data_IF_020885826126
#
_entry.id   IF_020885826126
#
_cell.length_a   1.000
_cell.length_b   1.000
_cell.length_c   1.000
_cell.angle_alpha   90.00
_cell.angle_beta   90.00
_cell.angle_gamma   90.00
#
_symmetry.space_group_name_H-M   'P 1'
#
loop_
_entity.id
_entity.type
_entity.pdbx_description
1 polymer ?
#
# COMPACT_ATOMS: atom_id res chain seq x y z
N UNK A 1 26.58 20.30 45.90
CA UNK A 1 27.97 20.08 45.22
C UNK A 1 27.14 20.66 44.12
N UNK A 2 27.77 21.32 43.60
CA UNK A 2 27.94 22.19 42.56
C UNK A 2 27.73 21.59 41.23
N UNK A 3 27.20 21.78 40.12
CA UNK A 3 27.19 21.41 38.41
C UNK A 3 28.09 21.53 37.49
N UNK A 4 29.69 22.41 38.23
CA UNK A 4 30.61 22.44 37.86
C UNK A 4 31.38 21.34 37.75
N UNK A 5 31.38 20.22 38.63
CA UNK A 5 32.34 18.99 39.01
C UNK A 5 32.38 18.09 38.32
N UNK A 6 31.41 17.94 37.39
CA UNK A 6 31.25 16.72 36.83
C UNK A 6 31.45 16.86 35.40
N UNK A 7 32.53 17.64 34.88
CA UNK A 7 33.07 17.65 33.30
C UNK A 7 34.85 17.17 33.16
N UNK A 8 35.40 17.05 34.07
CA UNK A 8 36.62 16.63 34.32
C UNK A 8 37.02 14.89 34.87
N UNK A 9 36.94 13.93 34.00
CA UNK A 9 37.44 12.61 34.14
C UNK A 9 36.98 12.19 33.02
N UNK A 10 38.11 12.00 31.82
CA UNK A 10 37.75 10.92 31.16
C UNK A 10 38.61 10.81 30.21
N UNK A 11 39.86 12.06 29.52
CA UNK A 11 40.62 11.48 28.26
C UNK A 11 41.57 10.21 28.94
N UNK A 12 41.22 9.25 28.40
CA UNK A 12 42.55 8.36 27.30
C UNK A 12 42.41 6.94 26.85
N UNK A 13 43.06 6.55 25.74
CA UNK A 13 43.19 5.22 25.51
C UNK A 13 41.77 4.50 24.08
N UNK A 14 42.06 4.26 23.27
CA UNK A 14 42.58 3.46 22.48
C UNK A 14 42.04 3.60 21.03
N UNK A 15 42.90 3.43 19.87
CA UNK A 15 42.78 3.20 18.40
C UNK A 15 42.51 1.79 18.59
N UNK A 16 41.44 1.41 18.01
CA UNK A 16 41.77 -0.07 17.26
C UNK A 16 40.72 -0.17 16.02
N UNK A 17 41.47 0.06 14.69
CA UNK A 17 40.61 -0.35 13.31
C UNK A 17 40.02 -1.18 13.32
N UNK A 18 38.85 -1.09 13.16
CA UNK A 18 38.08 -2.54 12.67
C UNK A 18 37.18 -1.96 11.40
N UNK A 19 37.45 -2.25 10.03
CA UNK A 19 36.79 -2.18 9.21
C UNK A 19 35.40 -2.53 9.07
N UNK A 20 34.38 -2.05 9.40
CA UNK A 20 32.47 -2.17 8.99
C UNK A 20 31.75 -1.57 8.36
N UNK A 21 31.57 -2.42 7.26
CA UNK A 21 30.58 -2.15 6.19
C UNK A 21 29.73 -0.96 6.42
N UNK A 22 30.10 0.14 5.99
CA UNK A 22 28.81 1.33 6.01
C UNK A 22 27.67 0.46 5.01
N UNK A 23 26.50 0.34 6.38
CA UNK A 23 25.23 0.33 5.74
C UNK A 23 24.64 1.52 5.58
N UNK A 24 24.27 1.87 4.61
CA UNK A 24 23.73 3.51 4.40
C UNK A 24 22.18 3.19 4.97
N UNK A 25 22.65 4.21 6.24
CA UNK A 25 21.08 4.70 6.81
C UNK A 25 20.90 5.82 5.44
N UNK A 26 20.01 5.85 5.01
CA UNK A 26 19.54 6.71 4.15
C UNK A 26 18.99 7.74 4.91
N UNK A 27 19.20 8.62 5.57
CA UNK A 27 19.23 10.15 6.25
C UNK A 27 17.33 10.12 5.88
N UNK A 28 16.61 9.79 6.79
CA UNK A 28 14.70 9.85 6.28
C UNK A 28 15.56 11.68 6.98
N UNK A 29 14.82 12.24 5.86
CA UNK A 29 14.53 13.67 5.38
C UNK A 29 13.13 13.72 6.01
N UNK A 30 13.25 14.19 6.96
CA UNK A 30 11.73 14.55 8.12
C UNK A 30 10.78 15.66 6.69
N UNK A 31 10.60 15.66 6.12
CA UNK A 31 9.27 16.22 5.49
C UNK A 31 8.49 16.36 7.14
N UNK A 32 7.74 17.63 7.08
CA UNK A 32 7.14 18.10 8.45
C UNK A 32 6.03 17.86 8.10
N UNK A 33 5.64 16.00 8.28
CA UNK A 33 3.94 15.67 8.95
C UNK A 33 3.90 16.92 9.85
N UNK A 34 2.39 17.47 9.77
CA UNK A 34 1.90 17.82 11.17
C UNK A 34 1.86 16.54 11.86
N UNK A 35 2.10 17.14 13.42
CA UNK A 35 1.81 16.41 14.34
C UNK A 35 -0.03 15.47 14.56
N UNK A 36 -0.05 14.57 13.75
CA UNK A 36 -0.53 13.46 14.40
C UNK A 36 -0.66 12.86 15.24
N UNK A 37 -1.60 12.92 16.34
CA UNK A 37 -1.05 12.14 17.71
C UNK A 37 -0.43 11.16 17.40
N UNK A 38 -0.22 9.93 18.76
CA UNK A 38 0.48 8.70 18.40
C UNK A 38 -0.07 7.68 17.65
N UNK A 39 -0.33 8.02 16.83
CA UNK A 39 -1.01 7.10 15.73
C UNK A 39 0.43 6.69 15.18
N UNK A 40 0.62 4.74 14.61
CA UNK A 40 1.42 4.54 14.74
C UNK A 40 1.93 4.42 13.12
N UNK A 41 0.81 4.22 12.15
CA UNK A 41 0.53 4.03 11.02
C UNK A 41 0.57 5.59 9.68
N UNK A 42 0.62 5.87 8.42
CA UNK A 42 0.67 6.67 8.28
C UNK A 42 -0.69 7.01 7.02
N UNK A 43 -1.18 8.06 6.03
CA UNK A 43 -2.21 7.82 5.49
C UNK A 43 -1.39 8.35 4.54
N UNK A 44 -1.80 7.34 3.05
CA UNK A 44 -1.29 7.69 2.12
C UNK A 44 -2.40 7.80 0.42
N UNK A 45 -1.89 7.52 -0.64
CA UNK A 45 -2.63 7.51 -1.68
C UNK A 45 -2.48 6.27 -2.87
N UNK A 46 -3.15 5.02 -2.71
CA UNK A 46 -2.78 4.40 -4.08
C UNK A 46 -2.85 5.08 -5.09
N UNK A 47 -2.10 4.46 -6.37
CA UNK A 47 -1.99 5.55 -7.27
C UNK A 47 -3.30 5.21 -7.88
N UNK A 48 -4.31 4.49 -8.16
CA UNK A 48 -5.30 3.86 -8.77
C UNK A 48 -6.16 5.28 -8.72
N UNK A 49 -6.65 5.85 -7.14
CA UNK A 49 -6.97 6.95 -6.94
C UNK A 49 -7.51 8.33 -8.51
N UNK A 50 -5.82 8.09 -8.79
CA UNK A 50 -5.60 9.06 -9.78
C UNK A 50 -5.34 8.63 -11.26
N UNK A 51 -5.63 7.43 -11.19
CA UNK A 51 -5.73 7.27 -12.29
C UNK A 51 -6.21 7.88 -13.94
N UNK A 52 -7.16 8.99 -13.99
CA UNK A 52 -7.37 9.86 -14.78
C UNK A 52 -6.46 11.15 -14.85
N UNK A 53 -5.20 11.43 -14.06
CA UNK A 53 -4.07 12.18 -13.96
C UNK A 53 -2.92 11.56 -14.28
N UNK A 54 -2.45 12.63 -14.73
CA UNK A 54 -0.75 12.45 -15.27
C UNK A 54 -0.11 12.77 -13.90
N UNK A 55 1.20 12.05 -14.07
CA UNK A 55 1.82 11.89 -12.43
C UNK A 55 2.17 13.56 -12.31
N UNK A 56 2.27 14.32 -12.61
CA UNK A 56 3.04 15.85 -12.41
C UNK A 56 1.20 16.83 -11.91
N UNK A 57 0.08 16.21 -12.57
CA UNK A 57 -1.27 16.68 -12.02
C UNK A 57 -1.43 16.35 -10.59
N UNK A 58 -1.25 14.71 -10.25
CA UNK A 58 -1.23 13.92 -8.87
C UNK A 58 -0.24 14.40 -8.53
N UNK A 59 0.67 14.90 -8.24
CA UNK A 59 1.58 15.48 -7.43
C UNK A 59 1.05 16.79 -7.09
N UNK A 60 0.74 17.45 -7.43
CA UNK A 60 0.49 19.13 -7.30
C UNK A 60 -1.24 18.25 -6.54
N UNK A 61 -1.96 17.47 -7.01
CA UNK A 61 -3.15 17.33 -5.65
C UNK A 61 -2.66 16.30 -4.60
N UNK A 62 -1.83 15.93 -4.71
CA UNK A 62 -1.17 15.23 -3.13
C UNK A 62 -0.73 16.29 -2.28
N UNK A 63 0.15 17.14 -2.68
CA UNK A 63 0.98 18.15 -1.85
C UNK A 63 -0.56 18.96 -1.78
N UNK A 64 -1.41 20.12 -2.89
CA UNK A 64 -2.54 20.35 -1.89
C UNK A 64 -3.26 19.63 -1.38
N UNK A 65 -3.48 18.37 -0.80
CA UNK A 65 -4.03 17.64 0.26
C UNK A 65 -3.28 17.36 1.46
N UNK A 66 -2.31 17.84 1.37
CA UNK A 66 -0.55 17.34 2.11
C UNK A 66 -0.74 15.82 2.26
N UNK A 67 -0.79 15.38 1.41
CA UNK A 67 -0.49 13.47 1.26
C UNK A 67 0.77 13.68 1.04
N UNK A 68 1.89 13.13 1.80
CA UNK A 68 3.41 12.60 1.83
C UNK A 68 3.61 11.22 1.16
N UNK A 69 2.56 10.23 1.10
CA UNK A 69 3.06 9.04 0.85
C UNK A 69 2.08 8.41 -0.70
N UNK A 70 2.76 7.84 -1.15
CA UNK A 70 1.98 7.59 -2.44
C UNK A 70 2.54 5.72 -2.84
N UNK A 71 1.26 5.74 -3.51
CA UNK A 71 1.65 3.74 -3.93
C UNK A 71 2.38 4.13 -5.52
N UNK A 72 3.03 3.56 -6.11
CA UNK A 72 2.98 4.29 -7.22
C UNK A 72 2.18 2.95 -8.37
N UNK A 73 2.41 3.17 -9.51
CA UNK A 73 1.01 2.72 -10.39
C UNK A 73 1.72 3.06 -11.85
N UNK A 74 1.73 1.99 -12.65
CA UNK A 74 2.56 1.68 -14.12
C UNK A 74 2.10 2.93 -15.38
N UNK A 75 0.75 3.68 -14.87
CA UNK A 75 0.10 4.45 -15.53
C UNK A 75 1.33 5.78 -15.35
N UNK A 76 1.54 6.11 -13.76
CA UNK A 76 2.38 7.13 -13.67
C UNK A 76 3.81 6.73 -13.74
N UNK A 77 4.21 5.42 -13.27
CA UNK A 77 5.99 4.88 -13.17
C UNK A 77 5.65 3.92 -14.28
N UNK A 78 5.86 4.10 -15.88
CA UNK A 78 5.39 2.56 -16.82
C UNK A 78 6.53 1.51 -16.46
N UNK A 79 6.04 0.59 -16.48
CA UNK A 79 6.40 -1.05 -16.23
C UNK A 79 7.54 -0.82 -17.10
N UNK A 80 7.56 -0.29 -18.26
CA UNK A 80 8.81 -0.97 -19.67
C UNK A 80 9.20 0.51 -19.53
N UNK A 81 9.27 1.43 -19.05
CA UNK A 81 10.31 2.61 -18.86
C UNK A 81 11.62 1.93 -18.23
N UNK A 82 12.78 2.64 -18.82
CA UNK A 82 14.00 1.94 -18.56
C UNK A 82 14.57 2.84 -16.94
N UNK A 83 15.38 2.15 -15.90
CA UNK A 83 15.87 2.58 -14.95
C UNK A 83 16.30 3.64 -14.69
N UNK A 84 17.00 4.37 -15.32
CA UNK A 84 17.39 5.99 -16.15
C UNK A 84 16.00 6.89 -15.75
N UNK A 85 14.77 6.19 -16.64
CA UNK A 85 13.43 7.06 -16.97
C UNK A 85 12.92 6.82 -15.09
N UNK A 86 12.83 6.02 -15.31
CA UNK A 86 12.22 5.34 -13.43
C UNK A 86 13.02 6.71 -12.44
N UNK A 87 14.37 6.65 -12.13
CA UNK A 87 14.60 7.24 -11.58
C UNK A 87 14.62 9.17 -11.45
N UNK A 88 13.90 9.59 -12.37
CA UNK A 88 13.83 10.93 -13.27
C UNK A 88 12.30 11.13 -12.27
N UNK A 89 11.33 9.64 -11.97
CA UNK A 89 10.08 10.67 -12.05
C UNK A 89 10.53 9.91 -10.74
N UNK A 90 11.01 9.14 -9.79
CA UNK A 90 11.10 9.27 -8.57
C UNK A 90 11.59 10.53 -7.28
N UNK A 91 12.72 10.90 -8.73
CA UNK A 91 13.66 11.97 -8.06
C UNK A 91 12.28 13.08 -8.50
N UNK A 92 11.62 13.50 -9.09
CA UNK A 92 10.70 14.24 -9.24
C UNK A 92 9.36 14.32 -8.13
N UNK A 93 8.81 13.19 -8.22
CA UNK A 93 8.13 12.78 -6.36
C UNK A 93 8.78 13.15 -5.56
N UNK A 94 9.97 13.01 -5.25
CA UNK A 94 10.49 13.52 -3.82
C UNK A 94 10.19 15.05 -4.19
N UNK A 95 10.64 15.59 -5.06
CA UNK A 95 11.19 16.90 -5.64
C UNK A 95 9.82 17.87 -4.48
N UNK A 96 8.41 17.20 -4.78
CA UNK A 96 7.40 17.78 -4.32
C UNK A 96 6.85 17.40 -3.12
N UNK A 97 8.08 16.87 -2.13
CA UNK A 97 7.66 16.29 -0.71
C UNK A 97 7.05 14.78 -0.66
N UNK A 98 6.64 14.12 -1.86
CA UNK A 98 5.97 13.02 -1.56
C UNK A 98 6.94 11.55 -1.78
N UNK A 99 6.79 10.66 -1.07
CA UNK A 99 7.29 9.11 -0.94
C UNK A 99 6.78 8.25 -1.39
N UNK A 100 7.18 7.65 -2.18
CA UNK A 100 6.77 6.04 -2.95
C UNK A 100 6.74 5.28 -1.62
N UNK A 101 5.51 4.72 -1.45
CA UNK A 101 5.90 3.47 -0.17
C UNK A 101 5.47 1.82 -0.66
N UNK A 102 5.21 1.67 -2.02
CA UNK A 102 5.11 0.91 -2.19
C UNK A 102 4.92 1.06 -4.10
N UNK A 103 4.70 -0.27 -4.99
CA UNK A 103 3.77 -0.07 -6.04
C UNK A 103 3.33 -1.40 -6.54
N UNK A 104 2.06 -1.09 -7.10
CA UNK A 104 1.03 -1.98 -7.78
C UNK A 104 -0.07 -1.37 -7.98
N UNK A 105 -1.01 -2.39 -7.45
CA UNK A 105 -0.75 -4.03 -8.04
C UNK A 105 -0.48 -4.06 -8.94
N UNK A 106 0.61 -5.21 -9.34
CA UNK A 106 1.15 -6.05 -10.40
C UNK A 106 0.87 -7.25 -10.65
N UNK A 107 0.31 -7.94 -12.05
CA UNK A 107 0.10 -9.31 -12.49
C UNK A 107 1.33 -9.82 -11.90
N UNK A 108 1.67 -10.67 -11.68
CA UNK A 108 2.94 -12.20 -12.13
C UNK A 108 2.33 -13.40 -12.02
N UNK A 109 2.37 -13.40 -13.47
CA UNK A 109 2.10 -14.67 -13.78
C UNK A 109 3.22 -15.87 -14.65
N UNK A 110 4.31 -15.19 -14.48
CA UNK A 110 5.78 -16.55 -14.55
C UNK A 110 6.71 -15.57 -13.75
N UNK A 111 8.00 -16.47 -13.58
CA UNK A 111 9.03 -15.98 -12.70
C UNK A 111 9.43 -14.61 -13.60
N UNK A 112 9.74 -14.85 -14.71
CA UNK A 112 10.16 -13.55 -15.24
C UNK A 112 9.66 -12.02 -14.90
N UNK A 113 7.74 -12.57 -15.39
CA UNK A 113 6.95 -11.05 -14.79
C UNK A 113 7.63 -11.23 -13.27
N UNK A 114 7.58 -11.55 -12.15
CA UNK A 114 7.95 -12.01 -11.17
C UNK A 114 8.83 -10.85 -10.74
N UNK A 115 10.00 -11.60 -11.78
CA UNK A 115 11.69 -10.85 -11.34
C UNK A 115 11.58 -9.35 -12.07
N UNK A 116 10.69 -9.03 -13.64
CA UNK A 116 10.68 -8.05 -13.70
C UNK A 116 10.27 -6.99 -12.73
N UNK A 117 9.11 -6.91 -11.88
CA UNK A 117 8.16 -6.56 -10.84
C UNK A 117 8.97 -5.90 -9.60
N UNK A 118 10.07 -7.20 -9.46
CA UNK A 118 10.82 -6.79 -8.26
C UNK A 118 11.84 -6.20 -8.50
N UNK A 119 12.06 -6.24 -9.88
CA UNK A 119 13.61 -5.37 -10.25
C UNK A 119 13.00 -3.74 -10.56
N UNK A 120 12.03 -3.26 -10.87
CA UNK A 120 10.99 -1.95 -11.12
C UNK A 120 10.98 -1.89 -9.81
N UNK A 121 10.40 -2.26 -8.64
CA UNK A 121 10.35 -2.08 -7.71
C UNK A 121 11.92 -1.55 -6.64
N UNK A 122 12.81 -2.10 -6.98
CA UNK A 122 14.22 -1.99 -6.35
C UNK A 122 14.51 -0.64 -7.12
N UNK A 123 14.46 -0.63 -8.67
CA UNK A 123 14.43 0.83 -9.18
C UNK A 123 13.25 2.15 -8.37
N UNK A 124 12.42 1.78 -8.63
CA UNK A 124 11.48 2.51 -7.51
C UNK A 124 11.94 2.73 -6.38
N UNK A 125 13.06 2.03 -5.86
CA UNK A 125 13.12 2.24 -3.88
C UNK A 125 11.90 1.90 -3.15
N UNK A 126 11.31 0.81 -3.32
CA UNK A 126 10.04 0.95 -2.59
C UNK A 126 10.24 -0.28 -2.06
N UNK A 127 9.84 -0.07 -0.77
CA UNK A 127 9.79 -1.81 0.32
C UNK A 127 8.84 -2.92 -0.12
N UNK A 128 7.43 -2.68 -0.87
CA UNK A 128 6.39 -2.85 -0.91
C UNK A 128 5.87 -3.34 -2.55
N UNK A 129 5.97 -4.37 -2.93
CA UNK A 129 5.14 -4.86 -4.54
C UNK A 129 3.86 -4.94 -3.85
N UNK A 130 3.14 -4.59 -4.85
CA UNK A 130 1.40 -5.05 -4.59
C UNK A 130 1.85 -5.64 -5.59
N UNK A 131 0.62 -7.15 -5.30
CA UNK A 131 0.78 -7.82 -6.26
C UNK A 131 -0.43 -9.16 -6.58
N UNK A 132 -0.34 -9.69 -7.42
CA UNK A 132 -1.19 -11.04 -7.44
C UNK A 132 -0.24 -12.05 -8.24
N UNK A 133 -0.08 -13.13 -7.54
CA UNK A 133 0.70 -14.31 -8.03
C UNK A 133 -0.38 -15.19 -8.69
N UNK A 134 -0.48 -14.57 -10.37
CA UNK A 134 -1.35 -15.62 -10.74
C UNK A 134 -0.85 -16.54 -11.85
N UNK A 135 -1.36 -18.07 -11.60
CA UNK A 135 -0.64 -18.51 -13.09
C UNK A 135 -1.38 -18.54 -14.50
N UNK A 136 -2.38 -18.23 -14.37
CA UNK A 136 -3.03 -18.17 -15.27
C UNK A 136 -3.82 -16.62 -16.10
N UNK A 137 -3.58 -16.15 -16.62
CA UNK A 137 -3.94 -14.28 -17.12
C UNK A 137 -4.88 -14.26 -18.12
N UNK A 138 -6.21 -14.43 -18.25
CA UNK A 138 -7.31 -13.49 -19.58
C UNK A 138 -7.36 -12.49 -19.79
N UNK A 139 -6.60 -11.51 -20.37
CA UNK A 139 -6.77 -10.30 -20.46
C UNK A 139 -8.86 -9.91 -20.83
N UNK A 140 -9.49 -10.89 -21.08
CA UNK A 140 -10.69 -10.57 -22.13
C UNK A 140 -11.90 -10.85 -20.70
N UNK A 141 -11.59 -11.27 -19.61
CA UNK A 141 -12.02 -11.29 -18.26
C UNK A 141 -11.62 -10.25 -17.24
N UNK A 142 -10.97 -9.45 -17.65
CA UNK A 142 -10.21 -8.75 -16.79
C UNK A 142 -9.44 -9.26 -15.76
N UNK A 143 -9.60 -8.29 -14.14
CA UNK A 143 -9.23 -8.88 -12.87
C UNK A 143 -9.67 -10.74 -13.14
N UNK A 144 -11.39 -10.71 -13.05
CA UNK A 144 -11.79 -11.61 -13.11
C UNK A 144 -11.35 -13.43 -13.24
N UNK A 145 -10.63 -12.95 -14.52
CA UNK A 145 -9.55 -14.19 -14.78
C UNK A 145 -8.13 -14.32 -14.10
N UNK A 146 -8.09 -13.85 -12.85
CA UNK A 146 -6.67 -14.06 -12.17
C UNK A 146 -6.75 -14.58 -10.77
N UNK A 147 -6.13 -15.40 -10.61
CA UNK A 147 -6.09 -16.30 -9.02
C UNK A 147 -4.88 -16.35 -8.71
N UNK A 148 -4.95 -15.90 -7.52
CA UNK A 148 -3.21 -16.53 -6.76
C UNK A 148 -2.99 -18.35 -7.11
N UNK A 149 -1.70 -18.61 -7.47
CA UNK A 149 -1.36 -19.95 -7.21
C UNK A 149 -0.09 -20.17 -6.24
N UNK A 150 -0.66 -21.24 -5.59
CA UNK A 150 1.04 -21.96 -5.29
C UNK A 150 1.99 -21.72 -5.51
N UNK A 151 1.99 -22.30 -6.43
CA UNK A 151 3.46 -22.16 -7.67
C UNK A 151 3.71 -20.51 -7.93
N UNK A 152 3.32 -19.79 -7.85
CA UNK A 152 3.38 -18.47 -7.96
C UNK A 152 4.20 -17.65 -6.26
N UNK A 153 3.02 -17.65 -6.16
CA UNK A 153 3.49 -17.82 -4.40
C UNK A 153 4.34 -18.39 -3.92
N UNK A 154 4.89 -18.98 -3.91
CA UNK A 154 6.44 -20.00 -3.72
C UNK A 154 7.59 -18.91 -4.55
N UNK A 155 7.43 -18.74 -6.11
CA UNK A 155 8.21 -17.61 -6.66
C UNK A 155 8.13 -16.35 -6.28
N UNK A 156 7.05 -15.70 -5.78
CA UNK A 156 7.07 -14.73 -4.95
C UNK A 156 7.89 -14.38 -3.63
N UNK A 157 7.61 -15.05 -2.96
CA UNK A 157 8.44 -15.78 -1.58
C UNK A 157 9.59 -16.04 -1.86
N UNK A 158 10.53 -16.27 -2.89
CA UNK A 158 11.57 -16.44 -2.85
C UNK A 158 12.21 -15.14 -3.59
N UNK A 159 11.57 -14.39 -3.92
CA UNK A 159 12.16 -13.61 -4.36
C UNK A 159 12.04 -12.30 -3.98
N UNK A 160 10.79 -12.49 -3.20
CA UNK A 160 10.88 -11.52 -1.73
C UNK A 160 12.19 -11.40 -1.14
N UNK A 161 12.22 -12.66 -0.98
CA UNK A 161 14.13 -12.62 -0.48
C UNK A 161 15.23 -12.46 -0.50
N UNK A 162 15.27 -12.51 -1.83
CA UNK A 162 16.03 -12.27 -2.98
C UNK A 162 16.06 -10.84 -2.66
N UNK A 163 15.27 -9.82 -2.83
CA UNK A 163 15.02 -8.47 -2.94
C UNK A 163 15.58 -7.97 -1.64
N UNK A 164 14.54 -8.33 -0.63
CA UNK A 164 14.79 -7.71 0.69
C UNK A 164 13.06 -6.64 0.32
N UNK A 165 12.55 -6.94 -0.20
CA UNK A 165 11.46 -6.55 -0.72
C UNK A 165 10.02 -7.21 -0.55
N UNK A 166 9.30 -7.20 0.14
CA UNK A 166 7.74 -7.70 1.00
C UNK A 166 6.86 -7.88 -0.44
N UNK A 167 6.12 -9.10 -0.92
CA UNK A 167 5.15 -8.99 -1.71
C UNK A 167 4.06 -8.97 -0.89
N UNK A 168 2.95 -8.39 -1.06
CA UNK A 168 1.94 -8.00 -1.04
C UNK A 168 0.47 -8.04 -1.51
N UNK A 169 0.08 -9.53 -1.20
CA UNK A 169 -1.34 -10.08 -2.01
C UNK A 169 -2.56 -9.19 -1.98
N UNK A 170 -2.87 -8.66 -3.16
CA UNK A 170 -3.76 -7.94 -3.11
C UNK A 170 -5.52 -8.39 -3.00
N UNK A 171 -6.08 -8.54 -2.12
CA UNK A 171 -7.32 -9.26 -2.24
C UNK A 171 -8.02 -8.21 -3.24
N UNK A 172 -9.03 -8.70 -4.12
CA UNK A 172 -10.06 -8.03 -4.70
C UNK A 172 -11.29 -8.68 -4.88
N UNK A 173 -12.53 -7.80 -4.72
CA UNK A 173 -13.68 -8.73 -4.56
C UNK A 173 -14.75 -9.59 -6.09
N UNK A 174 -15.48 -10.15 -5.80
CA UNK A 174 -16.03 -10.38 -6.77
C UNK A 174 -17.10 -9.06 -7.49
N UNK A 175 -17.31 -9.41 -8.44
CA UNK A 175 -18.21 -8.39 -9.81
C UNK A 175 -19.56 -9.24 -9.66
N UNK A 176 -20.35 -9.02 -8.81
CA UNK A 176 -21.88 -9.53 -8.87
C UNK A 176 -22.65 -8.82 -10.18
N UNK A 177 -22.31 -7.75 -10.50
CA UNK A 177 -23.17 -7.32 -11.83
C UNK A 177 -23.00 -8.25 -13.19
N UNK A 178 -21.58 -9.20 -13.19
CA UNK A 178 -21.22 -9.73 -14.22
C UNK A 178 -21.64 -11.26 -13.44
N UNK A 179 -22.13 -11.60 -12.56
CA UNK A 179 -21.76 -13.07 -11.86
C UNK A 179 -20.99 -13.73 -11.74
N UNK A 180 -19.93 -13.18 -12.01
CA UNK A 180 -18.95 -13.80 -11.57
C UNK A 180 -18.37 -13.94 -10.51
N UNK A 181 -17.55 -15.20 -9.95
CA UNK A 181 -17.47 -15.69 -9.02
C UNK A 181 -16.05 -15.10 -8.13
N UNK A 182 -16.13 -14.40 -7.09
CA UNK A 182 -14.68 -14.52 -6.83
C UNK A 182 -13.54 -14.79 -6.73
N UNK A 183 -12.74 -14.75 -8.03
CA UNK A 183 -11.41 -14.88 -8.50
C UNK A 183 -9.98 -14.78 -8.22
N UNK A 184 -10.29 -13.22 -7.57
CA UNK A 184 -9.29 -13.04 -6.29
C UNK A 184 -9.23 -13.87 -5.38
N UNK A 185 -8.42 -14.88 -4.44
CA UNK A 185 -8.81 -15.17 -3.23
C UNK A 185 -9.10 -14.25 -2.07
N UNK A 186 -9.23 -14.31 -1.59
CA UNK A 186 -9.91 -13.64 0.00
C UNK A 186 -8.06 -13.85 1.00
N UNK A 187 -8.21 -12.61 1.53
CA UNK A 187 -7.44 -12.81 2.73
C UNK A 187 -6.96 -14.59 2.97
N UNK A 188 -8.00 -14.89 3.51
CA UNK A 188 -8.51 -16.14 4.30
C UNK A 188 -7.60 -17.33 3.35
N UNK A 189 -7.86 -17.12 2.41
CA UNK A 189 -7.75 -18.16 1.05
C UNK A 189 -6.51 -18.00 0.51
N UNK A 190 -6.29 -16.91 0.65
CA UNK A 190 -4.16 -16.61 0.52
C UNK A 190 -3.68 -16.81 1.44
N UNK A 191 -4.07 -16.79 2.77
CA UNK A 191 -3.42 -17.44 4.20
C UNK A 191 -2.79 -18.82 3.86
N UNK A 192 -4.21 -19.53 3.46
CA UNK A 192 -3.53 -20.81 3.08
C UNK A 192 -2.04 -21.39 1.90
N UNK A 193 -2.37 -20.72 0.94
CA UNK A 193 -1.38 -20.61 0.59
C UNK A 193 0.21 -19.92 0.31
N UNK A 194 0.02 -18.91 1.85
CA UNK A 194 1.16 -18.56 1.72
C UNK A 194 2.01 -19.13 3.67
N UNK A 195 1.07 -19.88 4.54
CA UNK A 195 1.43 -20.28 5.60
C UNK A 195 3.19 -20.81 5.87
N UNK A 196 3.33 -21.65 5.22
CA UNK A 196 4.41 -22.46 5.34
C UNK A 196 6.36 -21.51 4.27
N UNK A 197 5.63 -20.26 3.79
CA UNK A 197 6.09 -19.78 2.81
C UNK A 197 6.80 -18.52 3.64
N UNK A 198 8.39 -17.65 3.20
CA UNK A 198 8.76 -16.97 3.76
C UNK A 198 8.02 -15.33 4.20
N UNK A 199 8.32 -15.12 5.55
CA UNK A 199 7.61 -14.05 6.31
C UNK A 199 7.88 -12.95 5.17
N UNK A 200 7.94 -12.70 4.09
CA UNK A 200 8.19 -11.83 3.09
C UNK A 200 7.14 -11.52 2.03
N UNK A 201 6.49 -12.77 2.13
CA UNK A 201 5.08 -12.61 1.05
C UNK A 201 3.96 -12.76 2.59
N UNK A 202 2.26 -11.52 1.82
CA UNK A 202 1.70 -11.36 2.60
C UNK A 202 1.14 -10.63 1.94
N UNK A 203 -0.20 -9.63 2.88
CA UNK A 203 -1.27 -8.53 2.07
C UNK A 203 -1.47 -7.23 2.26
N UNK A 204 -1.66 -7.16 1.31
CA UNK A 204 -1.96 -5.96 1.07
C UNK A 204 -3.58 -5.79 1.33
N UNK A 205 -4.50 -5.96 2.49
CA UNK A 205 -5.93 -5.44 2.91
C UNK A 205 -6.74 -4.54 2.22
N UNK A 206 -7.36 -5.10 1.23
CA UNK A 206 -8.59 -3.84 0.75
C UNK A 206 -9.56 -3.83 1.82
N UNK A 207 -10.08 -3.31 2.74
CA UNK A 207 -11.01 -3.42 3.08
C UNK A 207 -12.07 -3.35 2.92
N UNK A 208 -12.79 -2.65 1.75
CA UNK A 208 -13.83 -2.92 1.14
C UNK A 208 -14.14 -4.38 0.86
N UNK A 209 -13.16 -4.48 -0.38
CA UNK A 209 -13.68 -6.24 -0.50
C UNK A 209 -13.00 -7.49 0.86
N UNK A 210 -12.90 -6.82 1.18
CA UNK A 210 -12.79 -8.07 2.87
C UNK A 210 -13.87 -7.53 3.31
N UNK A 211 -14.71 -6.76 3.02
CA UNK A 211 -15.78 -6.42 4.30
C UNK A 211 -17.18 -7.29 2.76
N UNK A 212 -16.83 -6.77 1.45
CA UNK A 212 -17.87 -7.53 0.82
C UNK A 212 -17.88 -8.74 0.52
N UNK A 213 -16.82 -9.68 0.93
CA UNK A 213 -16.40 -11.07 1.02
C UNK A 213 -17.03 -11.89 2.19
N UNK A 214 -17.81 -10.86 3.08
CA UNK A 214 -18.42 -11.41 4.03
C UNK A 214 -17.84 -11.49 5.65
N UNK A 215 -16.35 -11.18 5.37
CA UNK A 215 -15.63 -10.98 6.44
C UNK A 215 -15.32 -9.75 7.25
N UNK A 216 -15.00 -9.57 8.53
CA UNK A 216 -15.14 -8.75 9.45
C UNK A 216 -13.83 -8.27 9.16
N UNK A 217 -13.89 -6.87 8.20
CA UNK A 217 -11.78 -6.86 8.31
C UNK A 217 -10.81 -6.34 9.69
N UNK A 218 -12.04 -5.99 10.64
CA UNK A 218 -10.76 -5.72 11.90
C UNK A 218 -9.82 -7.41 12.72
N UNK A 219 -11.40 -7.92 12.45
CA UNK A 219 -10.82 -9.50 12.61
C UNK A 219 -9.92 -9.96 11.85
N UNK A 220 -9.72 -9.81 10.38
CA UNK A 220 -8.85 -9.72 9.46
C UNK A 220 -7.51 -9.37 9.80
N UNK A 221 -7.39 -8.02 9.79
CA UNK A 221 -6.39 -7.41 10.62
C UNK A 221 -5.67 -7.94 11.40
N UNK A 222 -6.40 -8.52 12.47
CA UNK A 222 -6.09 -9.11 14.23
C UNK A 222 -5.14 -10.14 13.40
N UNK A 223 -5.92 -11.38 12.52
CA UNK A 223 -5.29 -12.69 12.56
C UNK A 223 -4.41 -12.55 11.91
N UNK A 224 -4.11 -11.83 11.25
CA UNK A 224 -2.85 -12.02 9.76
C UNK A 224 -2.09 -10.44 10.03
N UNK A 225 -1.75 -10.68 11.17
CA UNK A 225 -1.08 -9.11 11.70
C UNK A 225 0.13 -9.10 11.25
N UNK A 226 1.08 -9.82 11.34
CA UNK A 226 2.03 -10.30 11.18
C UNK A 226 2.88 -10.08 9.67
N UNK A 227 1.58 -10.06 8.92
CA UNK A 227 1.44 -10.37 7.46
C UNK A 227 0.94 -9.22 6.63
N UNK A 228 0.44 -8.03 7.12
CA UNK A 228 -0.40 -6.78 6.89
C UNK A 228 1.32 -6.09 6.25
N UNK A 229 1.16 -5.64 5.14
CA UNK A 229 2.35 -5.10 4.72
C UNK A 229 1.74 -3.52 3.81
N UNK A 230 0.59 -3.77 3.73
CA UNK A 230 -0.14 -2.88 2.65
C UNK A 230 -1.79 -3.14 3.41
N UNK A 231 -2.69 -1.61 3.18
CA UNK A 231 -3.91 -1.61 3.60
C UNK A 231 -4.49 -0.63 2.63
N UNK A 232 -5.09 -0.62 1.84
CA UNK A 232 -6.39 -0.13 0.74
C UNK A 232 -7.40 -0.02 1.47
N UNK A 233 -7.69 1.50 1.88
CA UNK A 233 -8.90 2.42 2.41
C UNK A 233 -9.47 2.68 1.54
N UNK A 234 -11.35 2.30 1.63
CA UNK A 234 -12.46 2.69 0.61
C UNK A 234 -13.31 2.18 1.31
N UNK A 235 -14.35 2.86 1.37
CA UNK A 235 -15.46 2.89 1.42
C UNK A 235 -16.90 2.41 0.61
N UNK A 236 -17.82 2.03 0.92
CA UNK A 236 -18.98 1.38 0.04
C UNK A 236 -20.40 1.96 0.51
N UNK A 237 -21.16 2.49 0.09
CA UNK A 237 -22.24 3.23 -0.01
C UNK A 237 -22.82 2.14 0.82
N UNK A 238 -23.62 1.12 0.40
CA UNK A 238 -24.35 0.13 0.89
C UNK A 238 -23.61 -1.31 1.10
N UNK A 239 -24.35 -2.46 2.01
CA UNK A 239 -23.44 -3.40 2.05
C UNK A 239 -23.66 -4.75 0.58
N UNK A 240 -23.20 -4.41 -0.45
CA UNK A 240 -22.93 -5.05 -1.33
C UNK A 240 -21.17 -4.79 -1.92
N UNK A 241 -21.27 -5.78 -2.70
CA UNK A 241 -19.63 -6.35 -2.85
C UNK A 241 -18.75 -5.63 -3.12
N UNK A 242 -18.78 -4.36 -2.71
CA UNK A 242 -17.60 -3.63 -3.29
C UNK A 242 -18.13 -2.29 -4.61
N UNK A 243 -18.28 -2.80 -5.04
CA UNK A 243 -18.68 -2.06 -6.40
C UNK A 243 -19.66 -0.52 -6.44
N UNK A 244 -19.60 -0.14 -4.98
CA UNK A 244 -20.33 1.46 -4.84
C UNK A 244 -19.54 2.10 -3.97
N UNK A 245 -18.25 2.83 -4.40
CA UNK A 245 -18.08 3.67 -3.63
C UNK A 245 -18.46 4.78 -3.10
N UNK A 246 -18.01 5.24 -1.81
CA UNK A 246 -18.18 6.15 -0.98
C UNK A 246 -17.38 6.79 -0.72
N UNK A 247 -17.31 8.43 -0.10
CA UNK A 247 -16.57 8.97 0.68
C UNK A 247 -16.86 8.31 1.72
N UNK A 248 -15.31 8.12 2.67
CA UNK A 248 -14.97 7.26 3.70
C UNK A 248 -16.07 7.38 5.04
N UNK A 249 -16.44 8.80 5.54
CA UNK A 249 -17.80 9.49 6.11
C UNK A 249 -19.25 8.99 5.82
N UNK A 250 -18.84 8.52 4.35
CA UNK A 250 -20.75 8.38 4.14
C UNK A 250 -20.92 6.63 3.72
N UNK A 251 -19.71 5.65 4.08
CA UNK A 251 -20.23 4.46 3.88
C UNK A 251 -20.42 3.16 5.02
N UNK A 252 -20.35 2.28 4.82
CA UNK A 252 -21.01 1.53 5.77
C UNK A 252 -19.83 0.96 6.68
N UNK A 253 -18.76 1.03 6.52
CA UNK A 253 -17.54 0.10 6.94
C UNK A 253 -17.46 1.16 8.36
N UNK A 254 -16.86 0.68 9.61
CA UNK A 254 -16.69 1.21 10.48
C UNK A 254 -15.08 1.58 10.75
N UNK A 255 -14.67 3.07 10.56
CA UNK A 255 -13.19 3.20 10.23
C UNK A 255 -13.03 3.33 11.71
N UNK A 256 -13.61 3.89 12.28
CA UNK A 256 -13.26 3.88 13.66
C UNK A 256 -12.57 2.74 14.22
N UNK A 257 -13.43 1.78 14.33
CA UNK A 257 -12.90 0.20 14.33
C UNK A 257 -12.02 -0.51 14.29
N UNK A 258 -12.05 0.08 12.89
CA UNK A 258 -10.64 -0.09 12.06
C UNK A 258 -9.00 0.11 12.38
N UNK A 259 -9.57 1.36 12.47
CA UNK A 259 -8.18 2.43 12.91
C UNK A 259 -8.00 2.48 13.88
N UNK A 260 -8.43 1.66 15.04
CA UNK A 260 -8.26 1.33 16.85
C UNK A 260 -7.72 -0.13 16.36
N UNK A 261 -8.04 -0.81 15.35
CA UNK A 261 -7.54 -2.14 15.16
C UNK A 261 -5.87 -2.15 14.36
N UNK A 262 -5.87 -1.17 13.79
CA UNK A 262 -4.59 -1.47 13.16
C UNK A 262 -3.16 -0.56 14.04
N UNK A 263 -4.08 0.22 15.24
CA UNK A 263 -2.87 0.34 16.22
C UNK A 263 -3.06 -0.12 17.62
N UNK A 264 -4.04 -0.95 17.73
CA UNK A 264 -3.60 -2.29 18.83
C UNK A 264 -2.79 -3.68 18.33
N UNK A 265 -2.49 -3.49 17.13
CA UNK A 265 -1.82 -4.47 16.31
C UNK A 265 -0.45 -4.00 16.08
N UNK A 266 -0.17 -2.91 16.30
CA UNK A 266 1.00 -2.45 16.06
C UNK A 266 1.28 -1.90 14.81
N UNK A 267 0.23 -2.23 13.64
CA UNK A 267 1.04 -1.54 12.33
C UNK A 267 1.63 -0.16 12.33
N UNK A 268 2.29 -0.31 11.54
CA UNK A 268 3.41 0.97 11.20
C UNK A 268 3.62 1.80 9.41
N UNK A 269 2.65 0.89 8.42
CA UNK A 269 2.96 1.01 7.90
C UNK A 269 2.07 2.53 6.83
N UNK A 270 1.34 1.95 5.66
CA UNK A 270 0.73 3.08 4.81
C UNK A 270 -0.78 2.35 5.03
N UNK A 271 -1.77 3.52 5.18
CA UNK A 271 -3.19 2.83 4.89
C UNK A 271 -3.25 4.03 3.65
N UNK A 272 -3.01 2.91 2.44
CA UNK A 272 -3.71 4.04 1.40
C UNK A 272 -5.07 4.37 0.71
N UNK A 273 -5.35 4.94 0.83
CA UNK A 273 -6.80 5.52 0.12
C UNK A 273 -6.94 5.16 -1.29
N UNK A 274 -7.68 4.43 -1.62
CA UNK A 274 -8.51 3.46 -3.43
C UNK A 274 -9.56 4.17 -3.70
N UNK A 275 -9.84 5.62 -3.77
CA UNK A 275 -10.74 5.86 -4.54
C UNK A 275 -10.99 5.84 -6.03
N UNK A 276 -10.69 4.80 -6.92
CA UNK A 276 -10.36 4.73 -8.50
C UNK A 276 -11.80 5.35 -9.09
N UNK A 277 -12.79 5.66 -8.89
CA UNK A 277 -13.92 5.82 -9.47
C UNK A 277 -14.45 7.19 -8.99
N UNK A 278 -14.18 8.35 -8.09
CA UNK A 278 -14.43 9.65 -7.43
C UNK A 278 -14.02 10.29 -8.54
N UNK A 279 -12.70 10.75 -9.56
CA UNK A 279 -12.69 11.03 -10.64
C UNK A 279 -13.24 10.59 -12.42
N UNK A 280 -13.74 9.53 -11.99
CA UNK A 280 -14.10 8.91 -13.26
C UNK A 280 -15.45 9.94 -14.08
N UNK A 281 -15.61 10.02 -14.92
CA UNK A 281 -17.08 10.42 -15.41
C UNK A 281 -19.01 9.40 -15.05
N UNK A 282 -19.63 9.95 -14.48
CA UNK A 282 -20.97 9.35 -13.86
C UNK A 282 -21.23 8.29 -15.41
N UNK A 283 -20.95 7.17 -14.65
CA UNK A 283 -21.58 5.87 -15.96
C UNK A 283 -22.61 5.34 -15.55
N UNK A 284 -23.44 4.47 -15.77
CA UNK A 284 -24.14 3.63 -15.43
C UNK A 284 -23.46 2.47 -14.31
N UNK A 285 -22.27 2.19 -14.39
CA UNK A 285 -21.41 1.50 -13.29
C UNK A 285 -20.80 2.43 -12.37
N UNK A 286 -21.03 3.60 -12.62
CA UNK A 286 -20.82 4.57 -11.38
C UNK A 286 -21.27 5.97 -11.37
N UNK A 287 -22.67 5.60 -11.15
CA UNK A 287 -23.84 6.94 -11.03
C UNK A 287 -23.44 8.35 -10.04
N UNK A 288 -22.49 7.66 -8.72
CA UNK A 288 -21.99 8.47 -8.00
C UNK A 288 -20.49 9.28 -7.79
N UNK A 289 -19.83 9.16 -9.01
CA UNK A 289 -18.30 9.65 -9.23
C UNK A 289 -18.50 11.19 -8.78
N UNK A 290 -17.58 11.33 -7.48
CA UNK A 290 -17.55 12.68 -6.86
C UNK A 290 -16.34 12.87 -6.51
N UNK A 291 -15.49 13.96 -7.27
CA UNK A 291 -14.08 14.27 -6.84
C UNK A 291 -13.99 14.84 -5.19
N UNK A 292 -15.16 15.50 -4.72
CA UNK A 292 -15.02 15.84 -3.60
C UNK A 292 -14.43 14.95 -2.60
N UNK A 293 -14.74 13.49 -2.50
CA UNK A 293 -14.75 12.26 -1.87
C UNK A 293 -13.74 12.35 -1.44
N UNK A 294 -12.26 12.39 -2.39
CA UNK A 294 -10.43 12.14 -1.72
C UNK A 294 -10.53 13.08 -0.77
N UNK A 295 -10.54 14.67 -1.04
CA UNK A 295 -10.33 15.22 -0.08
C UNK A 295 -11.24 15.47 1.68
N UNK A 296 -12.53 14.85 1.04
CA UNK A 296 -13.13 14.56 2.30
C UNK A 296 -12.90 12.96 2.98
N UNK A 297 -12.46 12.12 2.20
CA UNK A 297 -11.59 10.90 2.91
C UNK A 297 -10.81 11.78 3.81
N UNK A 298 -9.62 11.76 3.27
CA UNK A 298 -8.71 12.44 3.81
C UNK A 298 -8.46 12.90 4.89
N UNK A 299 -9.94 14.11 5.04
CA UNK A 299 -9.96 15.20 6.11
C UNK A 299 -10.42 13.62 7.40
N UNK A 300 -11.21 13.20 6.61
CA UNK A 300 -12.28 12.16 8.24
C UNK A 300 -10.82 11.42 8.56
N UNK A 301 -10.52 10.73 7.67
CA UNK A 301 -9.14 9.79 8.35
C UNK A 301 -8.12 10.41 9.13
N UNK A 302 -7.75 11.69 8.65
CA UNK A 302 -6.85 12.57 9.40
C UNK A 302 -7.56 12.37 10.96
N UNK A 303 -8.94 13.45 11.10
CA UNK A 303 -9.55 13.34 12.60
C UNK A 303 -9.64 11.74 13.04
N UNK A 304 -9.92 10.89 12.13
CA UNK A 304 -9.75 9.81 12.95
C UNK A 304 -8.24 9.12 13.82
N UNK A 305 -7.32 9.85 12.75
CA UNK A 305 -6.13 9.38 13.49
C UNK A 305 -5.12 10.03 14.81
N UNK A 306 -6.32 11.71 14.65
CA UNK A 306 -5.69 12.60 15.48
C UNK A 306 -6.53 11.86 16.78
N UNK A 307 -7.99 10.77 16.85
CA UNK A 307 -8.79 10.41 17.90
C UNK A 307 -8.29 9.62 18.43
N UNK A 308 -7.67 8.87 18.34
CA UNK A 308 -7.87 7.37 18.41
C UNK A 308 -6.11 7.04 19.15
#
# INVERSE_FOLDING_TARGET
>A
MNRREFLKCGAACGALASAGCATGDAARSAAAVGKSGDCPFRLGVAGYTLVNFKLDESLKMLKTWDVGEFCAKDFHYPLKASAAELRELVKKTSDFGVHLYGAGPIITKTEDDARRAFDYCATLGVPTLVGVPAEVFDASKGWAGNRSSRKMCEVCARLADEYKINFAIHNHGANPKTGNPNLYPTVETTADLITDLSPRIGFCVDIAYTHADGFDPSAILRKHAARVFDVHLRNVAVADNGSSGAAADKGVIDYVRIFRTLKDIGYSGVCGLELANAYGKPSEANPGADPSWVPRSIGYFRGLMDSI
#
